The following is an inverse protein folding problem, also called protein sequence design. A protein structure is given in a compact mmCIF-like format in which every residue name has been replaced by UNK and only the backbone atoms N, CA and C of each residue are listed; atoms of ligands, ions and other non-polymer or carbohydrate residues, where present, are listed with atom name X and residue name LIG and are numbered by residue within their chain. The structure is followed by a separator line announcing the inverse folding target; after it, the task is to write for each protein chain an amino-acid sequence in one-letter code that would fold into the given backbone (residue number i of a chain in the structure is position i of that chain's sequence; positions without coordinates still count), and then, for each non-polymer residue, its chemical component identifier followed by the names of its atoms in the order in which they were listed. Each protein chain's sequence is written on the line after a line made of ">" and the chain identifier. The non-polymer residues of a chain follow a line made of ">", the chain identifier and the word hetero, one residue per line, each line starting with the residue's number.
data_IF_249077578795
#
_entry.id   IF_249077578795
#
_cell.length_a   1.000
_cell.length_b   1.000
_cell.length_c   1.000
_cell.angle_alpha   90.00
_cell.angle_beta   90.00
_cell.angle_gamma   90.00
#
_symmetry.space_group_name_H-M   'P 1'
#
loop_
_entity.id
_entity.type
_entity.pdbx_description
1 polymer ?
#
# COMPACT_ATOMS: atom_id res chain seq x y z
N UNK A 1 12.51 26.94 -20.60
CA UNK A 1 13.40 26.43 -19.63
C UNK A 1 12.49 25.59 -18.50
N UNK A 2 11.25 26.17 -18.46
CA UNK A 2 9.83 24.73 -17.38
C UNK A 2 10.00 23.78 -18.14
N UNK A 3 9.88 23.42 -19.20
CA UNK A 3 9.67 21.57 -19.33
C UNK A 3 11.11 21.16 -19.51
N UNK A 4 12.37 21.72 -19.52
CA UNK A 4 13.57 21.33 -19.35
C UNK A 4 13.42 20.91 -16.98
N UNK A 5 13.05 22.11 -16.44
CA UNK A 5 12.94 21.70 -15.08
C UNK A 5 11.97 20.48 -15.08
N UNK A 6 10.61 20.38 -15.55
CA UNK A 6 9.64 19.49 -15.35
C UNK A 6 10.54 18.06 -15.50
N UNK A 7 10.77 17.74 -16.70
CA UNK A 7 11.48 16.44 -17.01
C UNK A 7 12.52 16.01 -15.97
N UNK A 8 13.57 17.21 -15.45
CA UNK A 8 14.40 16.79 -14.52
C UNK A 8 13.68 16.50 -13.66
N UNK A 9 12.67 17.08 -12.75
CA UNK A 9 11.76 16.57 -11.91
C UNK A 9 11.42 15.01 -11.44
N UNK A 10 10.57 15.11 -12.89
CA UNK A 10 10.39 13.38 -12.88
C UNK A 10 11.38 12.44 -13.31
N UNK A 11 12.85 12.90 -13.98
CA UNK A 11 13.67 12.24 -14.20
C UNK A 11 14.11 11.70 -12.39
N UNK A 12 14.69 12.32 -11.82
CA UNK A 12 14.54 13.05 -9.96
C UNK A 12 13.76 11.19 -9.60
N UNK A 13 12.39 12.53 -9.81
CA UNK A 13 11.41 11.12 -9.18
C UNK A 13 11.31 9.46 -9.37
N UNK A 14 11.57 9.15 -10.76
CA UNK A 14 11.44 8.01 -11.30
C UNK A 14 12.66 7.12 -10.42
N UNK A 15 14.44 8.12 -10.64
CA UNK A 15 15.41 7.59 -9.92
C UNK A 15 15.17 6.90 -8.41
N UNK A 16 14.74 7.93 -7.43
CA UNK A 16 14.43 8.18 -6.21
C UNK A 16 13.18 6.65 -6.26
N UNK A 17 12.45 6.50 -7.33
CA UNK A 17 11.56 5.00 -7.36
C UNK A 17 11.84 4.07 -7.41
N UNK A 18 12.56 3.92 -8.52
CA UNK A 18 13.72 2.71 -8.92
C UNK A 18 14.57 2.27 -7.96
N UNK A 19 15.31 2.92 -7.09
CA UNK A 19 16.13 2.86 -5.93
C UNK A 19 14.98 2.18 -5.06
N UNK A 20 13.98 2.43 -4.78
CA UNK A 20 13.18 1.25 -4.27
C UNK A 20 13.19 -0.28 -4.58
N UNK A 21 13.52 -0.52 -5.61
CA UNK A 21 13.33 -2.23 -6.18
C UNK A 21 14.42 -2.55 -6.62
N UNK A 22 15.68 -2.28 -6.26
CA UNK A 22 16.97 -2.82 -6.37
C UNK A 22 17.14 -4.05 -5.25
N UNK A 23 16.56 -5.35 -5.45
CA UNK A 23 16.72 -6.09 -4.81
C UNK A 23 17.70 -7.14 -5.41
N UNK A 24 18.79 -6.96 -4.94
CA UNK A 24 19.88 -8.18 -5.08
C UNK A 24 19.73 -9.28 -4.70
N UNK A 25 20.23 -10.71 -5.14
CA UNK A 25 20.51 -11.75 -5.16
C UNK A 25 20.97 -12.60 -3.84
N UNK A 26 21.76 -11.86 -3.31
CA UNK A 26 22.99 -11.76 -2.68
C UNK A 26 23.00 -11.47 -1.44
N UNK A 27 22.20 -10.26 -0.52
CA UNK A 27 22.28 -9.35 0.31
C UNK A 27 20.62 -9.12 0.89
N UNK A 28 20.50 -8.72 2.07
CA UNK A 28 18.84 -8.76 2.46
C UNK A 28 19.41 -7.23 2.44
N UNK A 29 17.97 -6.64 2.10
CA UNK A 29 17.95 -5.14 2.07
C UNK A 29 18.48 -4.35 3.28
N UNK A 30 19.46 -2.98 3.23
CA UNK A 30 19.86 -2.52 4.20
C UNK A 30 18.65 -1.98 5.06
N UNK A 31 18.90 -1.51 5.82
CA UNK A 31 17.68 -0.50 6.67
C UNK A 31 17.68 0.75 5.88
N UNK A 32 18.61 1.86 5.31
CA UNK A 32 18.18 2.66 4.65
C UNK A 32 17.15 2.15 3.36
N UNK A 33 17.17 1.28 3.02
CA UNK A 33 16.08 0.47 1.93
C UNK A 33 15.07 0.35 1.96
N UNK A 34 14.74 -0.27 3.34
CA UNK A 34 13.85 -0.72 4.39
C UNK A 34 12.62 0.67 4.88
N UNK A 35 13.68 1.53 5.45
CA UNK A 35 13.00 2.67 5.60
C UNK A 35 12.72 3.27 4.39
N UNK A 36 12.95 3.40 3.40
CA UNK A 36 12.76 4.09 2.18
C UNK A 36 11.43 3.90 1.51
N UNK A 37 11.68 2.04 1.95
CA UNK A 37 10.17 1.25 1.57
C UNK A 37 9.09 1.63 2.33
N UNK A 38 9.07 1.64 3.55
CA UNK A 38 7.91 1.87 4.63
C UNK A 38 8.11 3.37 4.28
N UNK A 39 8.36 4.68 3.81
CA UNK A 39 8.05 5.58 3.36
C UNK A 39 7.23 5.77 2.44
N UNK A 40 7.54 5.11 1.10
CA UNK A 40 7.16 5.11 -0.01
C UNK A 40 5.50 4.63 0.07
N UNK A 41 5.41 3.52 1.01
CA UNK A 41 4.59 2.46 0.92
C UNK A 41 3.27 3.54 2.07
N UNK A 42 4.10 4.10 3.05
CA UNK A 42 3.03 5.12 3.69
C UNK A 42 2.58 6.00 3.00
N UNK A 43 3.12 7.05 1.65
CA UNK A 43 2.75 7.81 1.00
C UNK A 43 2.10 7.41 0.33
N UNK A 44 2.09 6.22 -0.33
CA UNK A 44 1.17 5.82 -1.30
C UNK A 44 -0.06 6.04 -0.39
N UNK A 45 0.09 4.49 0.61
CA UNK A 45 -1.52 4.21 1.08
C UNK A 45 -1.99 5.83 1.53
N UNK A 46 -1.43 6.85 1.85
CA UNK A 46 -2.20 8.12 2.01
C UNK A 46 -3.03 9.16 1.20
N UNK A 47 -2.19 8.88 -0.25
CA UNK A 47 -2.65 9.59 -1.24
C UNK A 47 -3.77 8.79 -2.08
N UNK A 48 -3.59 7.88 -1.76
CA UNK A 48 -4.50 6.55 -2.70
C UNK A 48 -5.95 5.93 -1.37
N UNK A 49 -5.52 6.25 -0.29
CA UNK A 49 -6.55 5.81 0.41
C UNK A 49 -8.18 6.05 -0.40
N UNK A 50 -8.38 6.91 -0.45
CA UNK A 50 -9.78 6.95 -1.74
C UNK A 50 -9.99 6.53 -2.76
N UNK A 51 -8.88 5.70 -3.13
CA UNK A 51 -9.07 4.40 -4.32
C UNK A 51 -9.74 3.40 -4.00
N UNK A 52 -9.76 2.99 -2.68
CA UNK A 52 -10.26 1.60 -1.84
C UNK A 52 -12.27 1.54 -1.96
N UNK A 53 -12.99 2.83 -1.88
CA UNK A 53 -13.87 2.87 -2.38
C UNK A 53 -14.51 2.68 -4.30
N UNK A 54 -13.66 3.03 -5.11
CA UNK A 54 -14.29 2.54 -5.98
C UNK A 54 -14.35 1.14 -6.33
N UNK A 55 -12.71 0.96 -5.67
CA UNK A 55 -12.21 -0.75 -5.86
C UNK A 55 -13.27 -1.74 -4.68
N UNK A 56 -13.89 -0.99 -3.81
CA UNK A 56 -14.76 -2.47 -3.58
C UNK A 56 -15.94 -2.36 -3.74
N UNK A 57 -16.13 -1.08 -5.05
CA UNK A 57 -17.98 -1.27 -5.30
C UNK A 57 -17.76 -1.90 -6.29
N UNK A 58 -16.80 -2.04 -7.13
CA UNK A 58 -16.17 -3.12 -8.80
C UNK A 58 -16.31 -4.46 -7.24
N UNK A 59 -15.65 -4.25 -6.64
CA UNK A 59 -15.31 -5.87 -6.05
C UNK A 59 -16.93 -6.53 -5.73
N UNK A 60 -17.78 -6.00 -4.87
CA UNK A 60 -19.09 -5.97 -4.50
C UNK A 60 -20.01 -6.60 -5.56
N UNK A 61 -20.26 -5.31 -6.38
CA UNK A 61 -20.81 -6.05 -7.96
C UNK A 61 -20.59 -6.97 -8.04
N UNK A 62 -19.43 -7.30 -8.30
CA UNK A 62 -19.20 -8.69 -9.31
C UNK A 62 -19.19 -9.83 -8.25
N UNK A 63 -19.36 -9.78 -7.30
CA UNK A 63 -19.49 -10.83 -5.88
C UNK A 63 -21.38 -10.71 -5.37
N UNK A 64 -21.54 -9.74 -5.20
CA UNK A 64 -23.00 -9.85 -5.03
C UNK A 64 -23.98 -8.87 -6.28
N UNK A 65 -25.58 -9.13 -5.79
CA UNK A 65 -26.42 -8.04 -6.39
C UNK A 65 -26.27 -6.96 -6.83
N UNK A 66 -26.13 -6.10 -7.66
CA UNK A 66 -25.31 -4.67 -7.89
C UNK A 66 -25.85 -3.67 -6.92
N UNK A 67 -27.15 -3.61 -6.48
CA UNK A 67 -27.83 -2.56 -5.91
C UNK A 67 -26.92 -3.12 -4.14
N UNK A 68 -27.10 -4.19 -3.67
CA UNK A 68 -26.20 -4.57 -2.67
C UNK A 68 -24.87 -4.46 -2.47
N UNK A 69 -24.20 -4.26 -3.53
CA UNK A 69 -22.60 -4.13 -4.52
C UNK A 69 -22.45 -3.19 -3.99
N UNK A 70 -23.22 -2.07 -4.31
CA UNK A 70 -22.64 -0.62 -4.30
C UNK A 70 -23.01 -0.26 -3.18
N UNK A 71 -23.99 -0.51 -2.00
CA UNK A 71 -23.60 -0.36 -0.68
C UNK A 71 -22.62 -0.91 0.23
N UNK A 72 -22.44 -2.34 0.55
CA UNK A 72 -21.92 -2.78 1.01
C UNK A 72 -19.87 -2.63 0.26
N UNK A 73 -20.12 -2.46 -0.61
CA UNK A 73 -18.80 -2.27 -1.42
C UNK A 73 -18.05 -0.78 -0.70
N UNK A 74 -19.17 0.68 -0.92
CA UNK A 74 -18.94 1.73 -0.32
C UNK A 74 -18.41 1.60 1.53
N UNK A 75 -19.43 0.79 2.02
CA UNK A 75 -19.12 1.04 3.44
C UNK A 75 -17.85 0.44 3.60
N UNK A 76 -17.42 -0.80 2.79
CA UNK A 76 -16.37 -1.69 3.07
C UNK A 76 -14.86 -0.62 2.72
N UNK A 77 -14.87 0.12 1.13
CA UNK A 77 -14.25 1.13 0.64
C UNK A 77 -13.56 2.13 1.54
N UNK A 78 -14.71 3.27 2.58
CA UNK A 78 -14.66 3.77 3.46
C UNK A 78 -13.77 3.23 4.74
N UNK A 79 -14.06 2.10 5.43
CA UNK A 79 -13.72 1.38 6.40
C UNK A 79 -12.06 1.01 5.88
N UNK A 80 -11.54 0.90 4.86
CA UNK A 80 -10.29 0.27 4.14
C UNK A 80 -9.35 1.42 4.37
N UNK A 81 -10.08 2.65 3.39
CA UNK A 81 -9.51 3.86 3.64
C UNK A 81 -9.27 4.56 4.36
N UNK A 82 -10.37 4.19 5.78
CA UNK A 82 -9.64 5.06 6.43
C UNK A 82 -8.40 4.35 7.50
N UNK A 83 -8.14 2.87 7.15
CA UNK A 83 -7.31 2.65 7.82
C UNK A 83 -6.24 2.53 7.02
N UNK A 84 -5.97 2.80 5.94
CA UNK A 84 -5.14 2.95 4.61
C UNK A 84 -4.34 4.32 5.20
N UNK A 85 -5.30 4.87 5.00
CA UNK A 85 -4.96 6.71 5.53
C UNK A 85 -4.46 6.45 7.02
N UNK A 86 -4.62 6.22 7.95
CA UNK A 86 -3.90 5.81 9.24
C UNK A 86 -2.69 5.51 9.33
N UNK A 87 -3.18 4.13 8.98
CA UNK A 87 -1.41 3.79 8.29
C UNK A 87 -0.50 3.88 7.62
N UNK A 88 -0.66 4.91 6.72
CA UNK A 88 -0.02 5.80 5.72
C UNK A 88 0.80 7.34 6.45
N UNK A 89 -0.23 7.72 7.81
CA UNK A 89 0.52 8.61 7.93
C UNK A 89 1.56 8.17 9.15
N UNK A 90 0.60 6.76 9.51
CA UNK A 90 2.08 6.22 10.68
C UNK A 90 3.59 5.62 10.07
N UNK A 91 3.12 5.17 8.94
CA UNK A 91 4.75 4.87 7.95
C UNK A 91 4.97 6.12 7.52
N UNK A 92 4.77 6.98 7.16
CA UNK A 92 5.51 8.37 7.17
C UNK A 92 6.26 8.81 8.35
N UNK A 93 5.47 8.68 9.17
CA UNK A 93 6.06 9.52 10.89
C UNK A 93 7.20 8.61 11.39
N UNK A 94 6.61 7.20 11.39
CA UNK A 94 8.17 6.29 11.97
C UNK A 94 8.52 5.40 10.91
N UNK A 95 9.01 6.18 10.02
CA UNK A 95 9.99 5.57 8.42
C UNK A 95 10.91 5.53 8.71
N UNK A 96 11.62 6.59 10.11
CA UNK A 96 13.38 5.81 10.11
C UNK A 96 13.33 4.80 11.26
N UNK A 97 12.25 5.02 12.43
CA UNK A 97 12.05 4.10 13.29
C UNK A 97 11.57 2.59 12.52
N UNK A 98 12.65 1.23 13.02
CA UNK A 98 11.76 -0.20 12.94
C UNK A 98 10.56 -0.29 13.32
N UNK A 99 9.21 0.57 13.40
CA UNK A 99 8.15 -0.02 14.24
C UNK A 99 7.39 0.47 13.26
N UNK A 100 6.50 -0.80 13.08
CA UNK A 100 6.80 -2.32 13.15
C UNK A 100 8.02 -2.54 12.87
N UNK A 101 8.24 -3.78 13.69
CA UNK A 101 9.48 -4.62 13.68
C UNK A 101 9.92 -5.06 12.37
N UNK A 102 11.34 -4.54 11.85
CA UNK A 102 11.91 -4.93 10.48
C UNK A 102 10.69 -4.28 9.56
N UNK A 103 10.16 -3.52 9.51
CA UNK A 103 9.88 -2.26 8.74
C UNK A 103 8.78 -2.61 8.09
N UNK A 104 7.80 -3.91 8.79
CA UNK A 104 6.90 -4.55 8.01
C UNK A 104 5.45 -3.80 7.77
N UNK A 105 4.90 -4.33 6.97
CA UNK A 105 3.97 -3.54 6.55
C UNK A 105 2.59 -3.29 7.47
N UNK A 106 2.04 -2.13 8.22
CA UNK A 106 1.18 -2.26 9.31
C UNK A 106 -0.45 -2.26 8.81
N UNK A 107 -0.85 -2.30 7.34
CA UNK A 107 -2.02 -3.24 6.81
C UNK A 107 -1.58 -3.83 6.03
N UNK A 108 -1.93 -4.87 5.54
CA UNK A 108 -1.73 -5.59 4.51
C UNK A 108 -3.42 -5.82 3.47
N UNK A 109 -3.29 -5.99 2.46
CA UNK A 109 -2.19 -5.94 1.38
C UNK A 109 -1.47 -4.54 1.79
N UNK A 110 0.33 -4.59 1.33
CA UNK A 110 1.25 -3.39 1.64
C UNK A 110 0.48 -2.03 1.10
N UNK A 111 0.08 -2.45 -0.37
CA UNK A 111 -0.63 -0.95 -0.81
C UNK A 111 -2.23 -0.96 -1.43
N UNK A 112 -2.76 -0.31 -2.03
CA UNK A 112 -3.97 -0.44 -2.63
C UNK A 112 -4.27 -1.30 -3.81
N UNK A 113 -3.22 -1.64 -4.28
CA UNK A 113 -3.54 -2.34 -5.60
C UNK A 113 -2.84 -3.69 -5.82
N UNK A 114 -2.56 -4.19 -4.30
CA UNK A 114 -2.04 -5.26 -4.53
C UNK A 114 -3.10 -6.54 -3.94
N UNK A 115 -4.53 -6.49 -4.08
CA UNK A 115 -5.45 -7.13 -3.34
C UNK A 115 -6.32 -7.65 -5.09
N UNK A 116 -6.72 -8.53 -5.51
CA UNK A 116 -7.08 -8.77 -6.18
C UNK A 116 -8.96 -8.74 -6.83
N UNK A 117 -9.64 -8.80 -7.43
CA UNK A 117 -10.69 -8.68 -7.51
C UNK A 117 -12.02 -9.80 -7.50
N UNK A 118 -11.52 -10.95 -6.30
CA UNK A 118 -11.75 -11.82 -5.92
C UNK A 118 -11.74 -11.99 -4.15
N UNK A 119 -12.62 -12.76 -3.69
CA UNK A 119 -12.68 -12.09 -2.33
C UNK A 119 -11.60 -13.04 -1.33
N UNK A 120 -11.55 -14.13 -1.93
CA UNK A 120 -9.68 -15.07 -1.68
C UNK A 120 -8.79 -14.69 -1.62
N UNK A 121 -8.20 -13.30 -2.34
CA UNK A 121 -7.37 -12.58 -2.52
C UNK A 121 -7.19 -11.69 -0.87
N UNK A 122 -8.26 -11.31 -0.27
CA UNK A 122 -7.89 -10.91 1.00
C UNK A 122 -7.62 -12.37 2.01
N UNK A 123 -8.06 -13.12 1.98
CA UNK A 123 -7.66 -14.38 2.56
C UNK A 123 -6.33 -14.91 2.75
N UNK A 124 -5.63 -14.54 1.80
CA UNK A 124 -4.53 -14.70 1.64
C UNK A 124 -3.29 -13.92 2.39
N UNK A 125 -3.90 -12.45 2.54
CA UNK A 125 -3.03 -11.48 2.84
C UNK A 125 -3.11 -11.49 4.32
N UNK A 126 -4.62 -12.37 4.78
CA UNK A 126 -5.12 -12.58 6.17
C UNK A 126 -3.75 -13.69 7.02
N UNK A 127 -3.87 -14.22 6.22
CA UNK A 127 -3.00 -15.52 6.28
C UNK A 127 -1.62 -15.37 6.68
N UNK A 128 -1.32 -14.23 5.55
CA UNK A 128 -0.02 -13.38 5.44
C UNK A 128 0.52 -12.77 6.97
N UNK A 129 -0.09 -11.99 7.31
CA UNK A 129 -0.19 -10.85 8.55
C UNK A 129 -0.45 -11.98 9.91
N UNK A 130 -0.94 -13.29 9.69
CA UNK A 130 -1.11 -13.65 10.59
C UNK A 130 0.15 -14.93 10.57
N UNK A 131 0.48 -15.11 10.15
CA UNK A 131 1.94 -16.11 10.43
C UNK A 131 3.17 -15.46 10.32
N UNK A 132 3.29 -14.20 10.00
CA UNK A 132 4.34 -13.26 10.74
C UNK A 132 3.90 -12.10 12.14
N UNK A 133 2.97 -12.61 12.58
CA UNK A 133 2.43 -12.44 14.34
C UNK A 133 3.08 -13.59 14.86
N UNK A 134 2.93 -14.76 14.52
CA UNK A 134 3.19 -15.92 15.29
C UNK A 134 5.06 -16.77 15.66
N UNK A 135 5.25 -15.93 14.67
CA UNK A 135 6.58 -16.41 14.52
C UNK A 135 7.84 -14.85 14.38
#
# INVERSE_FOLDING_TARGET
>A
MLTKRLLLGCVLVAVVAASGWARGPFYDESVPARSGRKFVRGLTNTLFFWAEVPKEINRDWQNVDPLTGVVSGTGRGIFKGVQRLGAGIYEMVTFPYDAPANYQPVVYPETVWEDGVDWGAEDYYRYQRSSKLTH
#
